data_IF_995264810480
#
_entry.id   IF_995264810480
#
_cell.length_a   1.000
_cell.length_b   1.000
_cell.length_c   1.000
_cell.angle_alpha   90.00
_cell.angle_beta   90.00
_cell.angle_gamma   90.00
#
_symmetry.space_group_name_H-M   'P 1'
#
loop_
_entity.id
_entity.type
_entity.pdbx_description
1 polymer ?
#
# COMPACT_ATOMS: atom_id res chain seq x y z
N UNK A 1 32.38 31.85 87.51
CA UNK A 1 33.54 32.03 86.93
C UNK A 1 34.00 30.67 86.11
N UNK A 2 34.94 31.83 84.32
CA UNK A 2 34.99 30.98 83.46
C UNK A 2 34.07 30.40 82.32
N UNK A 3 34.68 30.14 81.56
CA UNK A 3 34.80 31.08 80.30
C UNK A 3 33.98 31.29 79.25
N UNK A 4 35.06 31.76 78.09
CA UNK A 4 33.99 32.40 76.94
C UNK A 4 34.78 30.69 75.89
N UNK A 5 33.68 31.05 74.45
CA UNK A 5 33.80 30.60 73.43
C UNK A 5 34.23 29.53 72.93
N UNK A 6 34.36 28.89 71.59
CA UNK A 6 33.72 29.36 70.27
C UNK A 6 32.96 28.05 69.43
N UNK A 7 32.13 28.59 68.63
CA UNK A 7 31.89 28.14 67.50
C UNK A 7 31.46 26.64 66.67
N UNK A 8 30.02 26.38 66.46
CA UNK A 8 30.28 25.57 65.06
C UNK A 8 28.45 25.82 64.89
N UNK A 9 27.98 26.18 63.70
CA UNK A 9 26.33 26.15 63.74
C UNK A 9 26.42 25.28 62.58
N UNK A 10 25.02 24.37 64.08
CA UNK A 10 24.47 23.31 63.50
C UNK A 10 23.02 24.00 62.32
N UNK A 11 22.80 23.29 61.45
CA UNK A 11 22.39 23.57 60.38
C UNK A 11 21.19 22.54 60.53
N UNK A 12 19.89 22.77 60.35
CA UNK A 12 18.81 22.61 60.72
C UNK A 12 18.87 21.66 59.63
N UNK A 13 18.64 19.76 59.34
CA UNK A 13 18.42 19.23 57.71
C UNK A 13 16.75 19.86 57.81
N UNK A 14 16.73 20.29 56.42
CA UNK A 14 14.85 20.69 55.64
C UNK A 14 15.14 20.01 54.64
N UNK A 15 14.28 18.70 54.88
CA UNK A 15 13.82 17.70 54.03
C UNK A 15 13.57 18.58 52.94
N UNK A 16 13.90 18.56 51.04
CA UNK A 16 13.37 19.04 50.36
C UNK A 16 12.87 17.89 49.88
N UNK A 17 11.24 17.28 49.71
CA UNK A 17 10.88 16.81 48.59
C UNK A 17 11.46 17.31 47.45
N UNK A 18 11.85 17.00 46.31
CA UNK A 18 11.68 17.47 44.82
C UNK A 18 10.76 16.37 44.15
N UNK A 19 10.14 16.47 44.01
CA UNK A 19 8.74 15.51 42.86
C UNK A 19 9.60 15.98 41.43
N UNK A 20 10.34 15.42 41.21
CA UNK A 20 10.87 15.89 39.67
C UNK A 20 9.54 14.92 38.81
N UNK A 21 8.72 15.66 38.25
CA UNK A 21 8.27 15.53 37.28
C UNK A 21 8.85 14.45 36.07
N UNK A 22 8.86 13.48 35.77
CA UNK A 22 8.85 12.64 34.89
C UNK A 22 8.41 13.06 33.76
N UNK A 23 8.72 14.23 32.99
CA UNK A 23 8.76 14.66 31.41
C UNK A 23 9.04 13.39 30.61
N UNK A 24 7.69 13.20 30.45
CA UNK A 24 8.18 12.00 29.24
C UNK A 24 8.72 12.64 28.19
N UNK A 25 9.40 12.20 27.60
CA UNK A 25 10.78 12.74 26.55
C UNK A 25 10.08 12.50 25.17
N UNK A 26 9.74 13.26 24.80
CA UNK A 26 9.39 13.51 23.04
C UNK A 26 10.35 13.34 22.66
N UNK A 27 9.37 11.96 21.77
CA UNK A 27 10.50 11.01 20.76
C UNK A 27 10.80 11.60 19.67
N UNK A 28 12.02 11.72 19.47
CA UNK A 28 12.82 12.17 18.14
C UNK A 28 12.72 12.37 17.16
N UNK A 29 12.61 12.98 15.35
CA UNK A 29 12.01 12.37 14.69
C UNK A 29 13.47 11.53 13.47
N UNK A 30 13.11 10.72 13.44
CA UNK A 30 13.95 9.92 12.68
C UNK A 30 14.14 8.16 12.93
N UNK A 31 13.22 7.49 13.43
CA UNK A 31 13.29 6.52 13.64
C UNK A 31 12.23 5.45 12.66
N UNK A 32 13.24 4.34 12.11
CA UNK A 32 12.91 2.87 11.08
C UNK A 32 11.74 2.62 12.02
N UNK A 33 10.48 2.15 11.76
CA UNK A 33 9.81 1.10 11.82
C UNK A 33 10.19 -0.16 11.91
N UNK A 34 10.83 -1.00 12.74
CA UNK A 34 11.08 -2.13 12.50
C UNK A 34 10.08 -3.59 12.61
N UNK A 35 10.08 -4.29 11.37
CA UNK A 35 9.16 -5.52 11.36
C UNK A 35 9.96 -6.76 11.32
N UNK A 36 9.69 -7.41 12.66
CA UNK A 36 10.34 -8.74 13.10
C UNK A 36 9.92 -10.20 12.49
N UNK A 37 10.56 -10.85 12.14
CA UNK A 37 9.86 -12.01 11.04
C UNK A 37 9.36 -12.00 9.36
N UNK A 38 9.36 -11.18 8.99
CA UNK A 38 9.33 -10.77 7.60
C UNK A 38 10.80 -10.06 6.82
N UNK A 39 10.68 -10.76 5.53
CA UNK A 39 12.04 -10.36 4.76
C UNK A 39 11.05 -9.54 3.63
N UNK A 40 11.53 -8.02 3.01
CA UNK A 40 11.11 -7.33 1.80
C UNK A 40 11.98 -7.90 0.84
N UNK A 41 10.79 -8.58 0.04
CA UNK A 41 11.77 -9.66 -1.32
C UNK A 41 11.74 -8.60 -2.57
N UNK A 42 12.45 -8.48 -3.17
CA UNK A 42 13.15 -7.49 -4.60
C UNK A 42 13.67 -6.60 -4.08
N UNK A 43 13.91 -5.49 -5.51
CA UNK A 43 13.52 -4.29 -4.62
C UNK A 43 15.33 -3.84 -4.23
N UNK A 44 16.06 -4.58 -4.16
CA UNK A 44 17.55 -5.07 -3.66
C UNK A 44 18.43 -3.95 -4.44
N UNK A 45 18.71 -2.83 -4.25
CA UNK A 45 20.14 -2.13 -4.22
C UNK A 45 21.36 -3.16 -4.52
N UNK A 46 21.58 -3.13 -2.90
CA UNK A 46 23.00 -4.44 -2.72
C UNK A 46 22.97 -4.25 -1.17
N UNK A 47 23.14 -5.58 -0.72
CA UNK A 47 23.95 -6.19 0.49
C UNK A 47 24.96 -4.97 1.11
N UNK A 48 25.10 -4.68 2.31
CA UNK A 48 25.90 -4.11 3.31
C UNK A 48 26.23 -5.13 4.81
N UNK A 49 27.53 -5.52 5.14
CA UNK A 49 27.30 -5.94 6.36
C UNK A 49 26.90 -4.63 7.11
N UNK A 50 25.61 -5.47 8.65
CA UNK A 50 25.25 -4.71 9.33
C UNK A 50 25.22 -5.36 10.95
N UNK A 51 25.51 -4.74 11.96
CA UNK A 51 24.90 -5.29 13.12
C UNK A 51 23.68 -6.04 13.47
N UNK A 52 22.68 -4.77 13.56
CA UNK A 52 21.92 -5.56 13.52
C UNK A 52 20.13 -4.40 12.72
N UNK A 53 19.14 -5.13 12.59
CA UNK A 53 17.84 -3.87 12.10
C UNK A 53 18.10 -2.15 11.78
N UNK A 54 18.46 -2.18 13.51
CA UNK A 54 18.47 -0.11 13.46
C UNK A 54 19.74 -0.26 12.87
N UNK A 55 21.07 -0.40 13.03
CA UNK A 55 22.07 -0.40 12.52
C UNK A 55 22.00 -0.25 10.35
N UNK A 56 21.20 -1.14 10.76
CA UNK A 56 20.49 -1.27 8.66
C UNK A 56 19.75 0.02 8.68
N UNK A 57 18.57 0.32 9.18
CA UNK A 57 18.01 1.32 8.94
C UNK A 57 19.03 2.71 8.90
N UNK A 58 19.85 2.81 9.91
CA UNK A 58 20.80 4.08 9.71
C UNK A 58 21.54 4.01 8.07
N UNK A 59 21.98 3.27 7.58
CA UNK A 59 22.42 2.55 6.83
C UNK A 59 21.82 2.91 5.57
N UNK A 60 20.69 2.52 5.43
CA UNK A 60 19.82 3.15 4.26
C UNK A 60 19.24 4.42 4.39
N UNK A 61 19.36 5.23 6.04
CA UNK A 61 18.91 6.53 5.71
C UNK A 61 20.29 7.14 4.73
N UNK A 62 21.72 6.66 4.91
CA UNK A 62 22.76 7.14 4.24
C UNK A 62 23.15 7.27 2.70
N UNK A 63 22.27 5.77 2.53
CA UNK A 63 22.05 5.51 0.87
C UNK A 63 20.82 5.78 0.40
N UNK A 64 20.03 7.25 1.40
CA UNK A 64 18.59 7.42 0.30
C UNK A 64 19.32 8.57 -0.32
N UNK A 65 20.31 9.33 -0.77
CA UNK A 65 20.46 9.57 -1.64
C UNK A 65 20.60 8.81 -3.51
N UNK A 66 21.32 7.15 -2.62
CA UNK A 66 21.52 6.10 -3.73
C UNK A 66 20.11 5.55 -3.87
N UNK A 67 19.14 6.13 -3.69
CA UNK A 67 17.62 5.65 -3.66
C UNK A 67 17.14 4.73 -2.53
N UNK A 68 17.63 4.13 -1.55
CA UNK A 68 17.65 3.67 -0.78
C UNK A 68 16.19 3.77 0.11
N UNK A 69 15.29 3.15 0.19
CA UNK A 69 13.91 3.68 0.92
C UNK A 69 13.37 2.27 2.14
N UNK A 70 14.13 1.24 1.81
CA UNK A 70 13.49 0.05 2.72
C UNK A 70 14.48 -0.40 2.83
N UNK A 71 14.45 -1.57 3.77
CA UNK A 71 15.81 -2.96 3.86
C UNK A 71 15.00 -3.85 4.59
N UNK A 72 15.86 -5.00 4.78
CA UNK A 72 15.73 -6.33 5.49
C UNK A 72 17.56 -6.87 5.48
N UNK A 73 17.02 -6.54 6.90
CA UNK A 73 18.39 -7.08 7.74
C UNK A 73 17.98 -8.92 8.12
N UNK A 74 18.65 -9.69 7.85
CA UNK A 74 19.10 -11.51 7.95
C UNK A 74 20.83 -11.52 8.77
N UNK A 75 20.53 -12.40 9.32
CA UNK A 75 21.90 -13.39 10.01
C UNK A 75 22.79 -14.10 8.85
N UNK A 76 22.41 -13.64 7.62
CA UNK A 76 23.56 -14.10 6.56
C UNK A 76 24.69 -12.93 5.99
N UNK A 77 26.02 -14.29 6.49
CA UNK A 77 27.57 -13.77 6.95
C UNK A 77 27.40 -12.99 8.44
N UNK A 78 26.87 -13.66 8.94
CA UNK A 78 26.60 -12.94 10.23
C UNK A 78 26.16 -11.59 10.34
N UNK A 79 25.28 -11.17 9.53
CA UNK A 79 24.56 -9.85 9.75
C UNK A 79 24.82 -9.30 8.43
N UNK A 80 23.37 -9.35 7.72
CA UNK A 80 23.64 -8.59 5.84
C UNK A 80 22.66 -7.55 6.02
N UNK A 81 22.39 -6.58 5.79
CA UNK A 81 21.50 -5.30 5.38
C UNK A 81 21.39 -5.32 3.70
N UNK A 82 20.29 -6.21 3.37
CA UNK A 82 20.06 -5.83 2.34
C UNK A 82 19.80 -4.14 1.80
N UNK A 83 19.88 -3.14 1.40
CA UNK A 83 19.26 -1.83 1.40
C UNK A 83 18.81 -2.30 0.01
N UNK A 84 17.06 -1.52 0.19
CA UNK A 84 16.33 -2.12 -1.03
C UNK A 84 15.65 -0.63 -1.59
N UNK A 85 14.94 0.04 -2.75
CA UNK A 85 14.72 0.63 -3.08
C UNK A 85 13.20 1.42 -2.56
N UNK A 86 12.28 0.23 -2.26
CA UNK A 86 11.18 0.18 -1.45
C UNK A 86 10.83 -1.14 -0.98
N UNK A 87 9.56 -1.54 -0.29
CA UNK A 87 9.50 -2.63 0.42
C UNK A 87 9.45 -3.72 -0.32
N UNK A 88 8.78 -3.22 -1.58
CA UNK A 88 8.18 -5.33 -2.11
C UNK A 88 7.31 -5.91 -1.49
N UNK A 89 7.81 -7.03 -2.34
CA UNK A 89 6.94 -8.04 -1.78
C UNK A 89 7.07 -8.37 0.01
N UNK A 90 6.55 -8.74 0.74
CA UNK A 90 6.77 -9.27 2.07
C UNK A 90 6.23 -10.64 2.17
N UNK A 91 7.58 -11.88 2.41
CA UNK A 91 7.81 -12.70 2.75
C UNK A 91 8.02 -13.32 4.34
N UNK A 92 7.35 -14.36 4.86
CA UNK A 92 7.62 -14.50 6.30
C UNK A 92 9.47 -15.08 6.46
N UNK A 93 9.63 -15.01 7.15
CA UNK A 93 11.19 -15.36 7.40
C UNK A 93 11.20 -14.88 9.13
N UNK A 94 11.07 -16.13 9.50
CA UNK A 94 11.30 -15.62 11.27
C UNK A 94 12.90 -14.81 11.73
N UNK A 95 14.24 -14.86 10.93
CA UNK A 95 15.11 -14.60 11.29
C UNK A 95 15.49 -13.55 10.24
N UNK A 96 14.56 -12.56 9.47
CA UNK A 96 14.40 -11.42 8.88
C UNK A 96 14.08 -10.20 9.65
N UNK A 97 14.44 -9.50 9.70
CA UNK A 97 14.04 -7.65 10.32
C UNK A 97 14.18 -6.74 9.64
N UNK A 98 12.80 -6.11 8.77
CA UNK A 98 12.70 -5.13 7.69
C UNK A 98 12.18 -3.48 8.24
N UNK A 99 12.57 -2.45 7.05
CA UNK A 99 11.79 -1.53 7.69
C UNK A 99 11.68 -0.56 6.55
N UNK A 100 10.79 0.30 6.92
CA UNK A 100 11.42 1.84 6.09
C UNK A 100 11.92 3.04 6.57
N UNK A 101 12.20 3.67 5.91
CA UNK A 101 13.22 4.99 6.61
C UNK A 101 12.25 6.26 6.92
N UNK A 102 12.05 6.97 7.69
CA UNK A 102 10.92 7.69 7.73
C UNK A 102 10.70 9.49 7.26
N UNK A 103 11.69 9.49 6.62
CA UNK A 103 12.00 10.11 5.26
C UNK A 103 10.78 10.29 4.23
N UNK A 104 10.04 8.88 4.44
CA UNK A 104 8.91 8.36 3.34
C UNK A 104 7.31 7.83 4.17
N UNK A 105 7.49 8.93 5.79
CA UNK A 105 6.31 8.76 6.19
C UNK A 105 4.92 9.62 5.44
N UNK A 106 4.23 8.76 5.35
CA UNK A 106 3.30 8.50 4.26
C UNK A 106 2.48 9.73 4.84
N UNK A 107 1.90 10.41 3.57
CA UNK A 107 0.74 11.60 4.04
C UNK A 107 0.62 11.87 5.13
N UNK A 108 0.29 12.73 5.82
CA UNK A 108 -0.39 13.11 7.04
C UNK A 108 -1.83 12.33 7.29
N UNK A 109 -2.20 11.11 7.52
CA UNK A 109 -2.97 10.17 8.24
C UNK A 109 -3.64 9.66 7.63
N UNK A 110 -4.01 8.47 7.45
CA UNK A 110 -4.59 7.57 6.47
C UNK A 110 -6.15 8.57 5.69
N UNK A 111 -5.77 8.44 4.87
CA UNK A 111 -6.90 9.21 3.86
C UNK A 111 -8.05 8.27 3.75
N UNK A 112 -9.34 8.11 4.84
CA UNK A 112 -10.19 7.45 4.67
C UNK A 112 -11.36 7.25 3.15
N UNK A 113 -11.39 6.16 2.89
CA UNK A 113 -12.31 5.87 1.45
C UNK A 113 -13.63 5.60 2.89
N UNK A 114 -14.77 6.54 2.91
CA UNK A 114 -16.23 6.19 3.52
C UNK A 114 -16.88 5.19 2.32
N UNK A 115 -17.75 4.41 2.92
CA UNK A 115 -18.47 3.87 2.08
C UNK A 115 -18.03 2.70 0.92
N UNK A 116 -16.42 2.24 1.21
CA UNK A 116 -15.95 1.49 0.13
C UNK A 116 -15.12 0.73 1.27
N UNK A 117 -15.26 -0.70 0.76
CA UNK A 117 -14.50 -1.62 1.41
C UNK A 117 -13.81 -2.09 0.10
N UNK A 118 -12.19 -2.94 0.49
CA UNK A 118 -11.35 -3.22 -0.25
C UNK A 118 -11.68 -4.65 -0.20
N UNK A 119 -11.81 -5.55 -0.88
CA UNK A 119 -12.18 -6.71 -1.08
C UNK A 119 -10.63 -7.55 -1.01
N UNK A 120 -10.75 -8.39 -0.29
CA UNK A 120 -10.19 -9.48 -0.63
C UNK A 120 -8.58 -9.01 0.43
N UNK A 121 -7.70 -9.63 0.65
CA UNK A 121 -5.92 -9.73 0.63
C UNK A 121 -6.30 -9.64 2.50
N UNK A 122 -7.14 -9.75 3.06
CA UNK A 122 -7.25 -9.69 4.50
C UNK A 122 -5.83 -10.84 5.32
N UNK A 123 -5.41 -10.18 6.22
CA UNK A 123 -4.37 -11.12 7.16
C UNK A 123 -5.08 -11.21 8.18
N UNK A 124 -5.65 -10.92 8.73
CA UNK A 124 -6.83 -10.94 10.13
C UNK A 124 -7.73 -10.24 10.02
N UNK A 125 -8.49 -9.88 11.01
CA UNK A 125 -9.30 -8.73 11.83
C UNK A 125 -9.37 -9.02 13.41
N UNK A 126 -9.54 -7.88 13.79
CA UNK A 126 -9.40 -7.47 14.99
C UNK A 126 -9.90 -6.65 15.01
N UNK A 127 -10.17 -6.34 16.94
CA UNK A 127 -11.72 -5.23 17.14
C UNK A 127 -11.11 -4.10 17.20
N UNK A 128 -11.43 -2.78 16.89
CA UNK A 128 -10.97 -1.70 16.64
C UNK A 128 -12.55 -0.86 16.87
N UNK A 129 -12.66 0.53 17.48
CA UNK A 129 -13.75 1.58 17.74
C UNK A 129 -14.04 1.97 16.71
N UNK A 130 -13.31 2.38 15.62
CA UNK A 130 -13.43 3.35 14.43
C UNK A 130 -12.46 2.81 13.16
N UNK A 131 -12.15 3.78 12.24
CA UNK A 131 -11.48 3.62 11.36
C UNK A 131 -9.88 4.37 11.80
N UNK A 132 -10.29 5.19 12.49
CA UNK A 132 -8.84 6.18 12.70
C UNK A 132 -8.08 4.66 13.66
N UNK A 133 -8.53 4.46 14.68
CA UNK A 133 -8.30 2.76 15.46
C UNK A 133 -7.57 1.87 14.19
N UNK A 134 -8.12 1.69 13.78
CA UNK A 134 -7.91 0.60 12.31
C UNK A 134 -6.76 1.06 11.52
N UNK A 135 -6.63 2.63 11.58
CA UNK A 135 -4.99 2.61 10.78
C UNK A 135 -4.14 2.88 11.72
N UNK A 136 -4.09 2.94 13.21
CA UNK A 136 -2.87 2.88 13.90
C UNK A 136 -2.55 1.16 14.18
N UNK A 137 -3.73 0.39 14.47
CA UNK A 137 -2.98 -0.98 14.01
C UNK A 137 -2.21 -1.32 12.91
N UNK A 138 -3.07 -1.02 11.82
CA UNK A 138 -2.61 -1.73 10.38
C UNK A 138 -1.46 -0.60 10.56
N UNK A 139 -0.97 0.43 10.71
CA UNK A 139 0.19 0.96 10.72
C UNK A 139 1.35 0.10 11.93
N UNK A 140 0.90 -0.58 12.88
CA UNK A 140 1.90 -1.70 13.18
C UNK A 140 1.91 -2.71 13.22
N UNK A 141 0.80 -3.28 12.35
CA UNK A 141 0.41 -4.92 12.29
C UNK A 141 1.98 -5.55 11.08
N UNK A 142 2.50 -6.23 10.99
CA UNK A 142 3.04 -6.47 10.16
C UNK A 142 2.55 -7.02 8.97
N UNK A 143 3.23 -6.07 7.75
CA UNK A 143 2.33 -6.90 6.57
C UNK A 143 0.93 -5.85 6.09
N UNK A 144 0.42 -4.95 7.41
CA UNK A 144 -0.53 -4.37 6.62
C UNK A 144 0.02 -3.43 5.93
N UNK A 145 -1.06 -3.05 4.84
CA UNK A 145 -0.67 -2.13 3.70
C UNK A 145 -2.26 -1.23 3.17
N UNK A 146 -3.54 -1.88 3.93
CA UNK A 146 -4.56 -1.71 4.00
C UNK A 146 -5.31 -2.26 5.03
N UNK A 147 -6.71 -1.37 5.18
CA UNK A 147 -7.27 -2.20 6.21
C UNK A 147 -9.36 -1.44 5.67
N UNK A 148 -9.70 -2.55 5.59
CA UNK A 148 -11.22 -2.16 5.74
C UNK A 148 -11.99 -1.94 7.22
N UNK A 149 -12.45 -1.31 7.49
CA UNK A 149 -13.06 -1.12 9.13
C UNK A 149 -14.82 -1.54 8.72
N UNK A 150 -15.31 -1.78 9.52
CA UNK A 150 -16.91 -2.03 9.59
C UNK A 150 -17.33 -2.15 11.03
N UNK A 151 -18.82 -1.78 10.94
CA UNK A 151 -19.52 -2.55 11.88
C UNK A 151 -19.48 -3.60 12.90
N UNK A 152 -19.42 -4.52 11.55
CA UNK A 152 -19.38 -6.15 12.21
C UNK A 152 -18.65 -6.18 13.59
N UNK A 153 -20.02 -7.34 14.46
CA UNK A 153 -19.50 -7.52 16.13
C UNK A 153 -19.36 -6.29 16.77
N UNK A 154 -19.50 -5.14 16.69
CA UNK A 154 -19.37 -3.75 17.17
C UNK A 154 -18.27 -2.95 16.73
N UNK A 155 -17.51 -3.14 15.84
CA UNK A 155 -16.43 -2.63 15.27
C UNK A 155 -15.31 -3.93 14.83
N UNK A 156 -15.35 -3.97 13.36
CA UNK A 156 -14.19 -4.58 13.17
C UNK A 156 -13.23 -4.18 12.30
N UNK A 157 -11.84 -4.23 12.20
CA UNK A 157 -10.38 -4.14 11.32
C UNK A 157 -10.01 -4.95 10.69
N UNK A 158 -10.65 -4.80 9.32
CA UNK A 158 -9.99 -6.24 8.39
C UNK A 158 -9.08 -6.14 8.09
N UNK A 159 -7.34 -6.35 8.61
CA UNK A 159 -6.12 -5.81 8.07
C UNK A 159 -5.70 -6.35 7.10
N UNK A 160 -4.97 -5.96 6.04
CA UNK A 160 -4.83 -6.27 4.81
C UNK A 160 -3.79 -5.64 3.81
N UNK A 161 -3.15 -7.03 3.32
CA UNK A 161 -1.59 -7.20 2.43
C UNK A 161 -1.60 -6.07 1.81
N UNK A 162 -2.71 -5.32 1.20
CA UNK A 162 -2.63 -4.16 -0.07
C UNK A 162 -4.03 -3.63 -0.04
N UNK A 163 -4.43 -2.64 -0.91
CA UNK A 163 -5.27 -2.35 -1.58
C UNK A 163 -6.01 -3.24 -2.57
N UNK A 164 -7.10 -3.69 -2.26
CA UNK A 164 -7.77 -4.67 -3.06
C UNK A 164 -8.85 -4.03 -3.82
N UNK A 165 -9.45 -5.03 -4.70
CA UNK A 165 -10.99 -4.18 -5.04
C UNK A 165 -12.19 -3.68 -4.59
N UNK A 166 -12.71 -2.45 -5.41
CA UNK A 166 -13.24 -1.08 -4.41
C UNK A 166 -14.49 -1.98 -4.77
N UNK A 167 -15.48 -2.11 -3.72
CA UNK A 167 -17.09 -2.24 -3.62
C UNK A 167 -17.34 -0.97 -3.05
N UNK A 168 -18.91 -0.90 -3.42
CA UNK A 168 -19.31 0.30 -2.67
C UNK A 168 -20.04 -0.83 -1.40
N UNK A 169 -19.74 -0.10 -0.53
CA UNK A 169 -20.78 -0.21 0.73
C UNK A 169 -20.26 0.51 1.83
N UNK A 170 -21.80 0.78 2.25
CA UNK A 170 -22.30 1.99 3.12
C UNK A 170 -21.65 2.24 5.02
N UNK A 171 -21.53 0.48 5.17
CA UNK A 171 -20.60 0.22 6.26
C UNK A 171 -19.17 0.35 6.48
N UNK A 172 -18.60 0.06 5.34
CA UNK A 172 -17.42 -0.07 5.05
C UNK A 172 -16.41 1.61 5.22
N UNK A 173 -15.30 1.84 5.91
CA UNK A 173 -14.22 2.57 5.56
C UNK A 173 -13.18 2.40 5.50
N UNK A 174 -12.60 2.46 4.57
CA UNK A 174 -11.00 1.62 4.11
C UNK A 174 -9.99 2.97 4.09
N UNK A 175 -8.78 2.85 3.99
CA UNK A 175 -7.99 3.17 3.62
C UNK A 175 -6.52 2.25 3.15
N UNK A 176 -5.51 3.08 2.61
CA UNK A 176 -4.09 2.49 2.26
C UNK A 176 -3.26 3.43 3.24
N UNK A 177 -2.63 2.61 4.23
CA UNK A 177 -1.90 3.15 5.09
C UNK A 177 -0.45 3.55 4.95
N UNK A 178 0.03 2.30 3.72
CA UNK A 178 1.28 2.50 3.13
C UNK A 178 0.90 2.75 1.17
N UNK A 179 1.22 4.39 0.80
CA UNK A 179 1.43 4.53 -0.40
C UNK A 179 2.85 4.55 -0.70
N UNK A 180 2.48 3.31 -1.43
CA UNK A 180 3.47 2.75 -2.26
C UNK A 180 3.44 4.04 -3.40
N UNK A 181 4.50 4.91 -3.22
CA UNK A 181 5.17 5.83 -4.92
C UNK A 181 5.30 4.96 -5.96
N UNK A 182 4.67 5.23 -6.70
CA UNK A 182 4.62 4.23 -8.30
C UNK A 182 6.06 4.85 -8.70
N UNK A 183 7.11 4.57 -9.09
CA UNK A 183 8.57 4.83 -9.32
C UNK A 183 8.88 4.12 -10.88
N UNK A 184 8.16 3.39 -11.18
CA UNK A 184 8.56 2.27 -12.28
C UNK A 184 9.54 1.99 -11.76
N UNK A 185 9.68 1.47 -11.16
CA UNK A 185 11.06 0.53 -10.61
C UNK A 185 10.99 -0.79 -10.87
N UNK A 186 11.50 -1.62 -11.47
CA UNK A 186 11.27 -3.08 -11.83
C UNK A 186 11.42 -3.94 -10.63
N UNK A 187 10.41 -4.97 -10.38
CA UNK A 187 10.37 -5.83 -9.27
C UNK A 187 10.36 -7.33 -10.34
N UNK A 188 11.72 -7.74 -9.80
CA UNK A 188 11.85 -8.67 -10.57
C UNK A 188 11.27 -9.81 -10.15
N UNK A 189 11.02 -10.93 -10.96
CA UNK A 189 10.28 -12.52 -10.88
C UNK A 189 8.79 -12.61 -9.98
N UNK A 190 8.35 -10.71 -10.35
CA UNK A 190 6.88 -10.70 -9.71
C UNK A 190 5.96 -10.26 -11.02
N UNK A 191 5.15 -11.27 -11.42
CA UNK A 191 3.80 -11.09 -12.17
C UNK A 191 2.86 -10.11 -11.54
N UNK A 192 2.77 -8.89 -12.05
CA UNK A 192 1.08 -8.31 -11.68
C UNK A 192 0.10 -9.41 -12.20
N UNK A 193 -0.80 -9.70 -11.55
CA UNK A 193 -1.71 -10.59 -11.93
C UNK A 193 -3.19 -9.66 -12.39
N UNK A 194 -3.31 -10.24 -13.36
CA UNK A 194 -4.64 -10.02 -14.09
C UNK A 194 -4.62 -8.26 -14.40
N UNK A 195 -5.91 -7.93 -14.21
CA UNK A 195 -6.06 -6.10 -15.19
C UNK A 195 -5.87 -5.80 -16.26
N UNK A 196 -5.43 -6.44 -17.03
CA UNK A 196 -4.43 -6.36 -18.31
C UNK A 196 -5.84 -5.84 -19.11
N UNK A 197 -5.00 -4.85 -19.92
CA UNK A 197 -5.63 -3.45 -20.89
C UNK A 197 -5.10 -3.15 -22.01
N UNK A 198 -3.96 -3.91 -22.52
CA UNK A 198 -3.17 -4.42 -23.66
C UNK A 198 -1.98 -4.65 -23.37
N UNK A 199 -1.31 -4.58 -24.57
CA UNK A 199 0.48 -5.25 -24.95
C UNK A 199 0.78 -4.35 -25.38
N UNK A 200 2.44 -4.09 -25.39
CA UNK A 200 3.03 -3.81 -26.73
C UNK A 200 4.57 -4.80 -26.24
N UNK A 201 4.91 -4.49 -27.62
CA UNK A 201 6.95 -5.39 -27.65
C UNK A 201 7.50 -4.38 -27.16
N UNK A 202 8.15 -5.10 -26.40
CA UNK A 202 9.35 -4.27 -25.73
C UNK A 202 10.80 -5.40 -25.57
N UNK A 203 12.00 -4.94 -26.26
CA UNK A 203 13.21 -6.01 -25.81
C UNK A 203 13.76 -5.91 -24.86
N UNK A 204 13.46 -4.95 -23.52
CA UNK A 204 13.76 -4.39 -22.47
C UNK A 204 12.64 -4.57 -21.37
N UNK A 205 12.68 -4.95 -20.27
CA UNK A 205 11.51 -4.78 -19.39
C UNK A 205 11.16 -2.81 -18.88
N UNK A 206 12.69 -2.12 -18.96
CA UNK A 206 12.75 -0.95 -18.89
C UNK A 206 12.15 -0.10 -19.66
N UNK A 207 11.90 -0.32 -20.65
CA UNK A 207 10.61 0.03 -21.96
C UNK A 207 9.43 0.36 -21.49
N UNK A 208 9.57 -0.55 -20.66
CA UNK A 208 7.40 -1.42 -20.54
C UNK A 208 7.15 0.28 -19.44
N UNK A 209 8.01 1.13 -18.96
CA UNK A 209 7.45 2.72 -17.94
C UNK A 209 6.61 3.41 -18.66
N UNK A 210 7.47 3.52 -20.15
CA UNK A 210 7.05 4.85 -21.32
C UNK A 210 6.03 4.26 -21.87
N UNK A 211 5.85 3.00 -22.28
CA UNK A 211 5.18 2.56 -22.99
C UNK A 211 3.87 2.41 -22.27
N UNK A 212 3.84 2.67 -20.86
CA UNK A 212 2.71 2.41 -19.97
C UNK A 212 2.06 3.68 -19.81
N UNK A 213 3.29 5.00 -19.94
CA UNK A 213 2.68 6.04 -19.48
C UNK A 213 1.89 6.53 -20.82
N UNK A 214 2.33 6.09 -22.33
CA UNK A 214 1.53 6.77 -22.94
C UNK A 214 0.35 5.50 -23.46
N UNK A 215 0.23 4.41 -22.98
CA UNK A 215 -0.74 3.78 -22.64
C UNK A 215 -2.24 4.05 -21.89
N UNK A 216 -2.94 4.91 -22.74
CA UNK A 216 -4.40 5.26 -21.57
C UNK A 216 -5.33 4.68 -20.67
N UNK A 217 -4.89 4.26 -19.67
CA UNK A 217 -5.26 3.79 -18.83
C UNK A 217 -4.48 3.02 -17.74
N UNK A 218 -3.29 2.94 -18.63
CA UNK A 218 -2.35 2.04 -17.61
C UNK A 218 -1.72 2.72 -16.80
N UNK A 219 -1.85 2.06 -15.82
CA UNK A 219 -1.05 2.03 -14.57
C UNK A 219 0.05 1.56 -13.76
N UNK A 220 -0.08 0.23 -14.46
CA UNK A 220 1.14 -0.92 -14.03
C UNK A 220 1.51 -1.56 -15.06
N UNK A 221 2.76 -2.15 -15.05
CA UNK A 221 3.00 -3.61 -16.29
C UNK A 221 3.59 -5.14 -16.05
N UNK A 222 3.24 -5.89 -16.09
CA UNK A 222 4.64 -6.51 -16.15
C UNK A 222 4.91 -7.20 -17.51
N UNK A 223 6.58 -7.47 -17.24
CA UNK A 223 7.24 -7.79 -18.99
C UNK A 223 7.81 -8.94 -18.90
N UNK A 224 6.84 -9.81 -19.64
CA UNK A 224 7.34 -11.27 -20.03
C UNK A 224 8.72 -11.45 -21.25
N UNK A 225 9.31 -12.51 -21.38
CA UNK A 225 9.73 -13.01 -22.32
C UNK A 225 9.16 -13.62 -24.00
N UNK A 226 7.90 -13.48 -23.59
CA UNK A 226 6.86 -13.44 -24.63
C UNK A 226 7.24 -13.04 -25.67
N UNK A 227 7.24 -13.63 -27.08
CA UNK A 227 7.53 -13.36 -28.18
C UNK A 227 8.91 -12.63 -28.42
N UNK A 228 9.89 -12.80 -27.69
CA UNK A 228 10.49 -11.97 -27.62
C UNK A 228 10.81 -10.23 -26.82
N UNK A 229 9.80 -11.00 -26.03
CA UNK A 229 9.82 -9.35 -25.08
C UNK A 229 8.63 -8.94 -25.01
N UNK A 230 7.28 -8.38 -24.28
CA UNK A 230 6.45 -7.87 -24.25
C UNK A 230 5.74 -7.46 -23.29
N UNK A 231 5.05 -6.21 -22.85
CA UNK A 231 4.63 -5.31 -21.83
C UNK A 231 3.31 -5.75 -21.74
N UNK A 232 2.59 -6.34 -20.57
CA UNK A 232 1.38 -6.62 -20.36
C UNK A 232 0.96 -5.60 -20.01
N UNK A 233 0.07 -4.16 -20.25
CA UNK A 233 -0.55 -2.68 -19.43
C UNK A 233 -1.29 -3.39 -18.57
N UNK A 234 -1.37 -2.66 -17.44
CA UNK A 234 -2.19 -3.28 -16.54
C UNK A 234 -3.18 -1.52 -15.76
N UNK A 235 -4.40 -1.43 -15.71
CA UNK A 235 -4.88 -0.28 -15.22
C UNK A 235 -4.34 -0.70 -13.89
N UNK A 236 -4.27 -1.62 -13.49
CA UNK A 236 -3.89 -1.34 -11.22
C UNK A 236 -3.09 -2.62 -11.27
N UNK A 237 -2.15 -2.00 -9.94
CA UNK A 237 -1.23 -3.06 -9.20
C UNK A 237 -2.15 -3.84 -8.03
N UNK A 238 -2.81 -4.76 -8.37
CA UNK A 238 -3.39 -5.82 -7.61
C UNK A 238 -3.06 -7.11 -6.52
N UNK A 239 -2.97 -8.17 -7.40
CA UNK A 239 -2.34 -9.07 -6.69
C UNK A 239 -0.93 -9.37 -7.37
N UNK A 240 -0.47 -9.92 -7.03
CA UNK A 240 1.23 -10.44 -7.37
C UNK A 240 1.47 -11.99 -7.04
N UNK A 241 2.43 -12.25 -7.87
CA UNK A 241 2.36 -13.79 -7.95
C UNK A 241 3.97 -13.60 -7.95
N UNK A 242 4.87 -15.31 -7.43
CA UNK A 242 6.23 -15.02 -7.59
C UNK A 242 5.76 -15.93 -9.00
N UNK A 243 6.82 -15.63 -10.37
CA UNK A 243 6.99 -16.15 -11.13
C UNK A 243 8.10 -15.97 -12.09
N UNK A 244 9.18 -16.67 -11.73
CA UNK A 244 10.51 -17.19 -12.86
C UNK A 244 10.29 -15.86 -13.89
N UNK A 245 11.47 -14.85 -13.90
CA UNK A 245 11.79 -14.32 -15.76
C UNK A 245 10.97 -13.21 -16.02
N UNK A 246 9.80 -12.35 -15.34
CA UNK A 246 8.94 -11.35 -15.49
C UNK A 246 9.37 -10.52 -14.49
N UNK A 247 9.26 -9.24 -14.72
CA UNK A 247 9.30 -7.59 -14.40
C UNK A 247 8.12 -7.04 -14.35
N UNK A 248 8.22 -6.74 -13.11
CA UNK A 248 6.27 -5.88 -12.97
C UNK A 248 7.19 -4.32 -12.67
N UNK A 249 6.20 -3.23 -12.61
CA UNK A 249 6.40 -2.05 -12.32
C UNK A 249 5.39 -1.14 -12.37
N UNK A 250 4.89 -0.69 -11.48
CA UNK A 250 3.84 0.43 -10.86
C UNK A 250 4.27 1.66 -11.41
N UNK A 251 3.53 2.68 -12.19
CA UNK A 251 3.54 3.50 -13.02
C UNK A 251 2.68 4.67 -12.66
N UNK A 252 1.80 4.25 -12.07
CA UNK A 252 0.69 5.28 -11.43
C UNK A 252 -0.07 4.34 -10.06
N UNK A 253 -0.44 5.27 -9.10
CA UNK A 253 -0.78 4.57 -7.87
C UNK A 253 -2.40 4.09 -8.09
N UNK A 254 -3.04 2.97 -7.98
CA UNK A 254 -4.43 2.47 -8.16
C UNK A 254 -5.48 3.65 -8.24
N UNK A 255 -6.67 3.64 -8.98
CA UNK A 255 -7.34 4.67 -8.78
C UNK A 255 -7.78 5.45 -7.19
N UNK A 256 -8.13 6.04 -7.46
CA UNK A 256 -8.76 6.60 -5.94
C UNK A 256 -9.85 6.37 -5.93
N UNK A 257 -10.71 5.99 -4.91
CA UNK A 257 -12.44 6.17 -4.77
C UNK A 257 -13.02 7.54 -5.42
N UNK A 258 -14.24 7.36 -5.17
CA UNK A 258 -15.09 6.20 -6.17
C UNK A 258 -14.52 5.80 -7.21
N UNK A 259 -13.44 6.50 -8.19
CA UNK A 259 -13.11 5.59 -9.52
C UNK A 259 -12.92 4.04 -9.56
N UNK A 260 -13.72 3.29 -10.71
CA UNK A 260 -13.36 1.85 -10.44
C UNK A 260 -14.39 1.15 -9.17
N UNK A 261 -15.09 1.88 -8.36
CA UNK A 261 -15.45 1.38 -6.94
C UNK A 261 -16.56 0.66 -7.55
N UNK A 262 -17.23 -0.63 -7.48
CA UNK A 262 -17.98 -1.12 -8.11
C UNK A 262 -19.44 -1.16 -7.00
N UNK A 263 -20.42 -0.67 -8.00
CA UNK A 263 -21.88 -1.01 -7.27
C UNK A 263 -22.17 -1.69 -7.71
N UNK A 264 -22.49 -3.11 -6.80
CA UNK A 264 -23.16 -4.58 -7.12
C UNK A 264 -24.43 -4.17 -7.16
N UNK A 265 -24.91 -5.08 -8.51
CA UNK A 265 -26.77 -4.75 -8.16
C UNK A 265 -27.23 -3.93 -8.48
N UNK A 266 -26.43 -3.24 -9.71
CA UNK A 266 -26.90 -1.34 -9.84
C UNK A 266 -26.73 -1.41 -11.18
N UNK A 267 -27.52 -1.39 -12.12
CA UNK A 267 -27.59 -0.42 -13.41
C UNK A 267 -27.84 1.13 -13.49
N UNK A 268 -26.69 1.31 -14.25
CA UNK A 268 -26.31 2.84 -14.44
C UNK A 268 -27.70 2.95 -15.86
N UNK A 269 -28.56 3.89 -16.14
CA UNK A 269 -29.39 4.16 -17.08
C UNK A 269 -28.90 5.21 -17.79
N UNK A 270 -29.49 5.25 -19.21
CA UNK A 270 -28.78 6.71 -19.90
C UNK A 270 -28.06 5.41 -21.08
N UNK A 271 -28.17 6.64 -22.41
CA UNK A 271 -27.45 5.86 -23.63
C UNK A 271 -25.84 5.27 -23.20
N UNK A 272 -25.90 4.42 -24.12
CA UNK A 272 -24.60 4.13 -24.28
C UNK A 272 -23.58 4.50 -25.02
N UNK A 273 -22.52 4.84 -25.35
CA UNK A 273 -21.55 5.72 -26.34
C UNK A 273 -20.57 4.48 -26.52
N UNK A 274 -21.00 3.03 -26.37
CA UNK A 274 -20.16 1.37 -26.50
C UNK A 274 -20.49 0.79 -26.19
N UNK A 275 -20.41 -0.41 -26.55
CA UNK A 275 -19.96 -1.74 -25.73
C UNK A 275 -19.14 -2.74 -26.02
N UNK A 276 -18.35 -3.26 -25.12
CA UNK A 276 -17.53 -4.18 -24.87
C UNK A 276 -18.22 -6.39 -24.76
N UNK A 277 -17.98 -7.05 -25.79
CA UNK A 277 -18.42 -7.88 -24.98
C UNK A 277 -17.08 -8.81 -24.27
N UNK A 278 -16.92 -10.00 -23.61
CA UNK A 278 -16.07 -10.97 -23.53
C UNK A 278 -15.36 -10.11 -21.46
N UNK A 279 -15.94 -9.14 -21.41
CA UNK A 279 -15.63 -8.24 -19.95
C UNK A 279 -15.64 -8.84 -18.83
N UNK A 280 -15.28 -8.84 -17.47
CA UNK A 280 -15.48 -8.75 -16.45
C UNK A 280 -15.66 -7.27 -15.61
N UNK A 281 -16.47 -7.40 -14.95
CA UNK A 281 -16.78 -5.68 -14.11
C UNK A 281 -14.99 -4.75 -14.12
N UNK A 282 -14.20 -5.60 -13.92
CA UNK A 282 -13.24 -4.65 -13.75
C UNK A 282 -12.52 -4.78 -15.07
N UNK A 283 -12.46 -5.22 -15.83
CA UNK A 283 -12.51 -5.21 -16.89
C UNK A 283 -13.07 -4.05 -18.19
N UNK A 284 -14.48 -3.74 -17.31
CA UNK A 284 -15.15 -2.35 -18.07
C UNK A 284 -14.21 -0.92 -17.74
N UNK A 285 -13.79 -1.24 -16.01
CA UNK A 285 -13.41 0.05 -15.89
C UNK A 285 -12.20 0.55 -16.86
N UNK A 286 -11.16 -0.61 -17.09
CA UNK A 286 -10.53 -0.69 -18.25
C UNK A 286 -10.60 0.06 -19.57
N UNK A 287 -11.49 -0.69 -19.90
CA UNK A 287 -12.56 -0.11 -21.01
C UNK A 287 -12.85 1.14 -20.93
N UNK A 288 -13.37 1.36 -20.29
CA UNK A 288 -13.78 2.79 -19.96
C UNK A 288 -12.83 4.03 -20.19
N UNK A 289 -11.42 3.75 -19.09
CA UNK A 289 -10.07 4.55 -18.97
C UNK A 289 -9.63 4.71 -20.32
N UNK A 290 -9.67 3.93 -21.17
CA UNK A 290 -9.27 3.60 -22.64
C UNK A 290 -9.87 4.57 -23.50
N UNK A 291 -11.28 5.01 -23.21
CA UNK A 291 -12.58 5.55 -24.25
C UNK A 291 -12.68 6.61 -24.13
N UNK A 292 -12.31 7.65 -24.67
CA UNK A 292 -12.50 9.08 -25.10
C UNK A 292 -13.94 9.32 -24.41
N UNK A 293 -14.16 10.33 -23.19
CA UNK A 293 -15.72 10.57 -23.29
C UNK A 293 -16.40 9.63 -22.58
N UNK A 294 -16.13 8.38 -21.94
CA UNK A 294 -16.52 7.58 -21.37
C UNK A 294 -16.06 7.79 -19.62
N UNK A 295 -17.03 7.89 -18.23
CA UNK A 295 -17.10 8.22 -17.24
C UNK A 295 -17.77 7.28 -16.61
N UNK A 296 -18.58 6.60 -16.84
CA UNK A 296 -18.95 5.32 -16.30
C UNK A 296 -19.64 4.25 -17.02
N UNK A 297 -19.95 3.05 -16.54
CA UNK A 297 -19.88 1.69 -17.19
C UNK A 297 -20.92 0.89 -16.32
N UNK A 298 -21.71 0.06 -16.99
CA UNK A 298 -22.71 -0.88 -16.57
C UNK A 298 -22.26 -2.05 -17.11
N UNK A 299 -22.10 -3.54 -16.15
CA UNK A 299 -21.47 -5.07 -16.62
C UNK A 299 -22.72 -5.66 -16.62
N UNK A 300 -22.95 -6.19 -17.53
CA UNK A 300 -24.00 -7.38 -17.57
C UNK A 300 -23.24 -8.95 -17.42
N UNK A 301 -23.68 -9.19 -15.97
CA UNK A 301 -23.18 -10.61 -15.56
C UNK A 301 -23.94 -11.88 -16.52
N UNK A 302 -24.71 -11.65 -16.96
CA UNK A 302 -25.70 -12.91 -17.82
C UNK A 302 -25.00 -13.20 -19.34
N UNK A 303 -24.50 -11.76 -19.66
CA UNK A 303 -23.97 -11.79 -21.08
C UNK A 303 -22.43 -11.46 -21.02
N UNK A 304 -21.99 -11.24 -20.30
CA UNK A 304 -20.28 -10.71 -20.00
C UNK A 304 -20.20 -9.49 -20.73
N UNK A 305 -21.27 -8.75 -20.91
CA UNK A 305 -21.22 -7.62 -21.83
C UNK A 305 -20.83 -6.08 -20.78
N UNK A 306 -20.03 -5.21 -21.22
CA UNK A 306 -19.28 -3.90 -20.84
C UNK A 306 -20.62 -2.86 -20.99
N UNK A 307 -21.21 -2.23 -21.08
CA UNK A 307 -21.93 -0.41 -21.50
C UNK A 307 -21.27 0.67 -21.24
N UNK A 308 -20.62 1.27 -22.21
CA UNK A 308 -19.61 2.22 -21.78
C UNK A 308 -20.79 3.47 -22.17
N UNK A 309 -20.49 4.30 -20.66
CA UNK A 309 -21.57 5.95 -20.36
C UNK A 309 -20.17 6.85 -20.12
N UNK A 310 -21.38 7.70 -21.12
CA UNK A 310 -20.34 8.94 -20.74
C UNK A 310 -20.35 9.86 -19.36
N UNK A 311 -21.52 9.61 -18.81
CA UNK A 311 -21.68 10.08 -16.98
C UNK A 311 -22.63 8.85 -16.22
N UNK A 312 -22.21 8.76 -15.51
CA UNK A 312 -23.55 8.27 -14.14
C UNK A 312 -24.70 8.85 -14.48
N UNK A 313 -25.28 8.48 -15.18
CA UNK A 313 -27.19 7.97 -15.26
C UNK A 313 -27.74 8.20 -14.00
N UNK A 314 -28.91 7.40 -14.00
CA UNK A 314 -29.45 7.48 -12.84
C UNK A 314 -29.45 5.70 -12.83
N UNK A 315 -29.27 5.84 -11.26
CA UNK A 315 -28.93 3.84 -10.35
C UNK A 315 -30.07 3.51 -10.51
N UNK A 316 -30.26 2.32 -11.47
CA UNK A 316 -31.63 1.32 -10.88
C UNK A 316 -31.15 0.08 -10.37
N UNK A 317 -31.87 -0.46 -9.43
CA UNK A 317 -31.34 -1.72 -8.85
C UNK A 317 -31.29 -2.54 -9.68
N UNK A 318 -30.41 -3.75 -9.56
CA UNK A 318 -30.63 -4.72 -11.22
C UNK A 318 -29.45 -6.02 -10.66
N UNK A 319 -29.98 -7.13 -9.71
CA UNK A 319 -29.29 -7.84 -9.91
C UNK A 319 -27.96 -8.52 -10.42
N UNK A 320 -28.67 -8.43 -12.14
CA UNK A 320 -27.34 -8.85 -13.13
C UNK A 320 -26.56 -7.53 -13.40
N UNK A 321 -26.40 -6.54 -13.14
CA UNK A 321 -25.75 -5.62 -13.39
C UNK A 321 -24.74 -4.85 -12.13
N UNK A 322 -23.43 -4.54 -12.91
CA UNK A 322 -22.03 -4.46 -12.09
C UNK A 322 -21.80 -2.77 -12.35
N UNK A 323 -22.07 -1.65 -11.40
CA UNK A 323 -21.64 -0.66 -12.25
C UNK A 323 -20.71 0.50 -11.30
N UNK A 324 -19.83 1.09 -12.34
CA UNK A 324 -18.80 2.17 -11.78
C UNK A 324 -18.88 3.32 -12.17
N UNK A 325 -18.48 4.78 -11.74
CA UNK A 325 -18.06 5.69 -12.13
C UNK A 325 -16.02 5.37 -12.35
N UNK A 326 -15.50 6.20 -13.44
CA UNK A 326 -14.06 6.11 -13.96
C UNK A 326 -13.70 7.73 -14.13
#
# INVERSE_FOLDING_TARGET
>A
MYRKAETSPMKLVTALVACTSAGRALGAPGECVIEHGFDYVGNDLFGVASIDASDCCRQCQTYATAGCRAYSWTPHQGGTCWLKRGRGSVAVDADAKSGTIASFRFADTCVLEHGVDYEGRDLTSVQANDAAACCGICEQFPGCRAFTFTSFNGGTCWLKSGKGNMLVDSDATSAQVYVEEPTCGLEYDIDYVGNDIGSARAAEPKQCCALCEGFGGCRAFTWSDYQGGTCWFKNRKDAVNWELGVESGQVFSNPAAPSCTLELHVEYMGENIGSIPNQTPYGCCSACMKTVGCGAFSWNEDVGVCYLKSTKGEAQESARFFSSVV
#
